data_IF_834638138364
#
_entry.id   IF_834638138364
#
_cell.length_a   1.000
_cell.length_b   1.000
_cell.length_c   1.000
_cell.angle_alpha   90.00
_cell.angle_beta   90.00
_cell.angle_gamma   90.00
#
_symmetry.space_group_name_H-M   'P 1'
#
loop_
_entity.id
_entity.type
_entity.pdbx_description
1 polymer ?
#
# COMPACT_ATOMS: atom_id res chain seq x y z
N UNK A 1 -9.64 -21.09 -22.92
CA UNK A 1 -9.26 -20.81 -24.59
C UNK A 1 -8.57 -19.28 -24.96
N UNK A 2 -8.54 -18.54 -23.90
CA UNK A 2 -7.71 -17.07 -24.09
C UNK A 2 -6.33 -17.71 -24.38
N UNK A 3 -5.99 -18.55 -23.57
CA UNK A 3 -4.20 -18.60 -23.76
C UNK A 3 -3.91 -19.34 -24.88
N UNK A 4 -4.43 -20.25 -25.37
CA UNK A 4 -3.87 -20.56 -26.71
C UNK A 4 -4.08 -19.61 -27.77
N UNK A 5 -5.08 -18.46 -27.98
CA UNK A 5 -5.32 -17.52 -28.55
C UNK A 5 -4.08 -16.79 -29.01
N UNK A 6 -3.63 -16.40 -27.28
CA UNK A 6 -2.50 -15.39 -27.12
C UNK A 6 -1.23 -15.95 -27.38
N UNK A 7 -1.32 -17.36 -26.80
CA UNK A 7 0.13 -18.00 -27.21
C UNK A 7 0.44 -18.06 -29.02
N UNK A 8 -0.75 -18.24 -29.69
CA UNK A 8 -0.71 -18.18 -31.18
C UNK A 8 0.01 -17.19 -31.53
N UNK A 9 -0.89 -16.23 -31.12
CA UNK A 9 -0.71 -14.67 -31.54
C UNK A 9 1.42 -14.59 -31.12
N UNK A 10 1.54 -14.94 -30.07
CA UNK A 10 2.96 -14.67 -29.55
C UNK A 10 3.77 -15.71 -30.31
N UNK A 11 3.59 -16.66 -30.62
CA UNK A 11 4.29 -17.39 -31.67
C UNK A 11 4.39 -17.10 -33.43
N UNK A 12 3.33 -15.99 -33.55
CA UNK A 12 3.09 -15.67 -35.01
C UNK A 12 3.84 -14.60 -35.17
N UNK A 13 4.57 -13.69 -33.97
CA UNK A 13 5.87 -12.66 -33.91
C UNK A 13 4.86 -11.79 -33.18
N UNK A 14 3.99 -11.52 -32.87
CA UNK A 14 3.08 -10.09 -32.36
C UNK A 14 4.05 -9.74 -30.93
N UNK A 15 3.92 -8.84 -30.80
CA UNK A 15 4.34 -8.14 -29.19
C UNK A 15 3.70 -8.33 -28.30
N UNK A 16 3.75 -9.06 -26.74
CA UNK A 16 3.15 -9.07 -25.89
C UNK A 16 2.17 -7.73 -25.68
N UNK A 17 3.31 -6.20 -26.03
CA UNK A 17 2.47 -4.90 -25.58
C UNK A 17 1.07 -4.59 -26.32
N UNK A 18 1.26 -5.55 -27.66
CA UNK A 18 0.13 -4.73 -28.39
C UNK A 18 -1.31 -5.87 -27.90
N UNK A 19 -1.13 -6.86 -26.74
CA UNK A 19 -2.64 -7.38 -26.39
C UNK A 19 -3.13 -7.47 -25.17
N UNK A 20 -4.05 -6.99 -25.11
CA UNK A 20 -4.79 -6.49 -23.78
C UNK A 20 -5.50 -7.50 -23.18
N UNK A 21 -6.02 -7.57 -22.14
CA UNK A 21 -6.95 -8.24 -21.18
C UNK A 21 -7.28 -7.07 -20.61
N UNK A 22 -8.92 -6.98 -20.64
CA UNK A 22 -9.72 -5.78 -20.17
C UNK A 22 -10.71 -6.56 -19.35
N UNK A 23 -10.68 -6.30 -17.93
CA UNK A 23 -12.05 -7.17 -16.90
C UNK A 23 -12.62 -5.92 -15.78
N UNK A 24 -13.55 -6.51 -15.49
CA UNK A 24 -14.48 -5.74 -14.83
C UNK A 24 -13.77 -5.59 -13.32
N UNK A 25 -13.62 -6.18 -13.12
CA UNK A 25 -12.97 -6.23 -11.54
C UNK A 25 -11.31 -6.70 -11.41
N UNK A 26 -11.30 -6.15 -10.47
CA UNK A 26 -9.39 -6.32 -10.43
C UNK A 26 -9.10 -7.42 -9.64
N UNK A 27 -9.96 -8.72 -8.90
CA UNK A 27 -9.95 -9.90 -8.27
C UNK A 27 -9.83 -10.52 -9.40
N UNK A 28 -10.77 -10.26 -10.99
CA UNK A 28 -10.61 -11.65 -11.59
C UNK A 28 -9.38 -11.01 -12.89
N UNK A 29 -8.32 -9.92 -13.00
CA UNK A 29 -7.36 -9.43 -13.24
C UNK A 29 -6.17 -10.31 -12.80
N UNK A 30 -6.21 -10.06 -11.14
CA UNK A 30 -5.20 -11.21 -10.24
C UNK A 30 -5.29 -12.16 -10.96
N UNK A 31 -6.31 -13.21 -11.06
CA UNK A 31 -6.77 -14.25 -11.47
C UNK A 31 -5.76 -14.86 -12.55
N UNK A 32 -6.54 -14.34 -13.36
CA UNK A 32 -6.24 -13.89 -15.00
C UNK A 32 -4.34 -14.04 -15.40
N UNK A 33 -3.97 -12.79 -14.50
CA UNK A 33 -2.70 -12.59 -14.73
C UNK A 33 -1.96 -13.81 -14.05
N UNK A 34 -2.01 -14.22 -12.94
CA UNK A 34 -1.46 -15.51 -12.35
C UNK A 34 -2.16 -17.07 -13.42
N UNK A 35 -2.92 -16.94 -13.97
CA UNK A 35 -3.19 -18.40 -14.72
C UNK A 35 -1.93 -17.99 -15.87
N UNK A 36 -2.05 -17.13 -16.65
CA UNK A 36 -1.24 -16.70 -18.04
C UNK A 36 0.51 -16.80 -17.25
N UNK A 37 1.09 -16.13 -16.30
CA UNK A 37 2.49 -16.22 -15.77
C UNK A 37 2.57 -17.77 -15.39
N UNK A 38 1.44 -18.82 -14.74
CA UNK A 38 1.89 -20.07 -14.68
C UNK A 38 1.95 -20.91 -16.10
N UNK A 39 1.85 -20.25 -16.82
CA UNK A 39 1.89 -20.99 -18.32
C UNK A 39 3.54 -20.24 -19.10
N UNK A 40 3.87 -19.40 -18.55
CA UNK A 40 4.94 -18.82 -19.07
C UNK A 40 4.49 -17.72 -20.18
N UNK A 41 3.54 -16.79 -19.75
CA UNK A 41 3.18 -16.23 -20.52
C UNK A 41 3.10 -14.74 -19.62
N UNK A 42 4.22 -13.62 -19.67
CA UNK A 42 4.31 -12.78 -18.48
C UNK A 42 3.20 -11.69 -18.60
N UNK A 43 2.28 -11.07 -18.02
CA UNK A 43 1.45 -10.22 -17.91
C UNK A 43 1.92 -8.85 -17.19
N UNK A 44 1.48 -7.62 -17.54
CA UNK A 44 1.16 -6.52 -16.84
C UNK A 44 -0.13 -6.20 -16.62
N UNK A 45 0.01 -6.77 -15.13
CA UNK A 45 -1.18 -6.54 -14.41
C UNK A 45 -0.91 -5.73 -12.87
N UNK A 46 -1.57 -4.26 -12.71
CA UNK A 46 -1.29 -3.51 -12.15
C UNK A 46 -2.44 -2.98 -10.95
N UNK A 47 -2.19 -4.18 -9.37
CA UNK A 47 -3.43 -3.98 -9.08
C UNK A 47 -2.49 -3.61 -7.44
N UNK A 48 -1.40 -3.60 -7.10
CA UNK A 48 -0.57 -3.47 -6.09
C UNK A 48 -0.53 -1.44 -5.49
N UNK A 49 -1.40 -0.95 -4.55
CA UNK A 49 -1.09 0.15 -4.31
C UNK A 49 -0.54 0.39 -3.73
N UNK A 50 0.56 1.51 -4.10
CA UNK A 50 1.25 2.26 -2.88
C UNK A 50 0.82 1.82 -1.83
N UNK A 51 0.12 2.97 -1.28
CA UNK A 51 -0.49 2.74 0.33
C UNK A 51 -1.30 1.43 0.80
N UNK A 52 -1.27 0.45 0.31
CA UNK A 52 -1.77 -0.82 0.46
C UNK A 52 -0.68 -1.46 1.01
N UNK A 53 0.87 -1.49 0.77
CA UNK A 53 1.80 -2.19 1.25
C UNK A 53 2.04 -1.91 2.66
N UNK A 54 2.41 -3.41 3.53
CA UNK A 54 2.53 -3.56 4.66
C UNK A 54 3.47 -1.88 4.98
N UNK A 55 4.67 -2.49 4.82
CA UNK A 55 5.85 -1.21 4.89
C UNK A 55 5.35 0.06 4.93
N UNK A 56 4.32 0.65 4.03
CA UNK A 56 4.38 1.61 3.51
C UNK A 56 2.89 2.17 4.80
N UNK A 57 2.18 1.35 5.09
CA UNK A 57 1.43 1.71 6.43
C UNK A 57 2.15 1.63 7.59
N UNK A 58 3.10 1.15 7.42
CA UNK A 58 4.08 1.20 9.34
C UNK A 58 5.15 2.45 9.10
N UNK A 59 5.56 2.91 7.98
CA UNK A 59 5.89 4.20 7.88
C UNK A 59 5.29 5.28 8.11
N UNK A 60 3.53 5.47 7.60
CA UNK A 60 2.59 6.19 7.78
C UNK A 60 2.34 6.48 9.27
N UNK A 61 2.53 5.19 9.71
CA UNK A 61 1.83 4.86 11.20
C UNK A 61 3.49 6.22 11.94
N UNK A 62 4.63 6.19 11.72
CA UNK A 62 5.64 6.67 11.98
C UNK A 62 5.34 7.83 11.68
N UNK A 63 4.95 8.25 10.83
CA UNK A 63 4.71 9.71 10.69
C UNK A 63 3.37 10.51 11.04
N UNK A 64 2.72 9.53 11.74
CA UNK A 64 0.87 9.97 12.11
C UNK A 64 1.46 10.25 13.93
N UNK A 65 2.81 9.56 14.30
CA UNK A 65 2.85 9.44 15.27
C UNK A 65 4.09 11.01 15.55
N UNK A 66 5.28 10.80 14.77
CA UNK A 66 5.11 12.09 14.98
C UNK A 66 5.02 13.37 14.70
N UNK A 67 3.83 13.83 13.74
CA UNK A 67 2.95 14.96 13.49
C UNK A 67 1.73 15.26 14.81
N UNK A 68 1.56 14.06 15.78
CA UNK A 68 0.68 14.18 16.29
C UNK A 68 -0.64 14.20 15.85
N UNK A 69 -1.12 13.33 15.00
CA UNK A 69 -2.16 13.60 14.25
C UNK A 69 -3.42 12.82 15.23
N UNK A 70 -4.74 13.10 15.06
CA UNK A 70 -5.94 12.03 15.39
C UNK A 70 -5.53 10.10 15.30
N UNK A 71 -4.45 10.17 14.45
CA UNK A 71 -4.93 8.71 14.07
C UNK A 71 -2.91 8.06 14.70
N UNK A 72 -2.78 8.59 15.60
CA UNK A 72 -1.09 8.50 16.18
C UNK A 72 -1.44 7.21 17.30
N UNK A 73 -2.77 7.09 18.25
CA UNK A 73 -2.87 6.60 19.20
C UNK A 73 -3.66 5.36 18.17
N UNK A 74 -3.70 4.68 16.98
CA UNK A 74 -4.26 3.56 16.28
C UNK A 74 -2.50 3.20 15.86
N UNK A 75 -1.49 4.16 15.39
CA UNK A 75 -0.42 3.87 15.10
C UNK A 75 0.63 3.29 16.18
N UNK A 76 -0.05 3.52 17.17
CA UNK A 76 0.97 3.05 18.66
C UNK A 76 0.54 1.87 18.88
N UNK A 77 -0.51 1.64 18.56
CA UNK A 77 -1.54 0.12 18.61
C UNK A 77 -0.97 -0.99 17.64
N UNK A 78 -0.71 -0.30 16.22
CA UNK A 78 -0.07 -0.94 15.02
C UNK A 78 1.24 -1.45 16.01
N UNK A 79 2.44 -0.32 16.04
CA UNK A 79 3.29 -0.59 16.30
C UNK A 79 3.44 -1.72 17.18
N UNK A 80 2.71 -1.62 18.69
CA UNK A 80 3.04 -2.52 19.93
C UNK A 80 2.38 -3.83 19.18
N UNK A 81 1.42 -4.33 18.26
CA UNK A 81 1.24 -5.57 17.49
C UNK A 81 2.12 -6.01 17.05
N UNK A 82 3.15 -5.11 16.01
CA UNK A 82 3.90 -5.93 15.02
C UNK A 82 5.28 -6.12 15.93
N UNK A 83 5.58 -5.35 17.30
CA UNK A 83 6.43 -6.10 17.87
C UNK A 83 6.79 -6.77 19.42
N UNK A 84 5.24 -6.43 19.59
CA UNK A 84 5.31 -7.70 20.80
C UNK A 84 3.99 -8.61 20.28
N UNK A 85 3.18 -8.47 19.20
CA UNK A 85 2.29 -9.22 19.11
C UNK A 85 0.89 -8.80 19.60
N UNK A 86 -0.23 -9.84 19.16
CA UNK A 86 -1.64 -9.49 19.03
C UNK A 86 -2.20 -9.98 21.04
N UNK A 87 -1.40 -10.13 21.41
CA UNK A 87 -1.76 -10.68 23.02
C UNK A 87 -1.44 -9.46 24.12
N UNK A 88 -0.31 -8.95 23.61
CA UNK A 88 0.32 -7.51 24.72
C UNK A 88 -0.61 -6.74 23.71
N UNK A 89 -1.14 -6.56 22.89
CA UNK A 89 -2.28 -5.68 22.15
C UNK A 89 -3.62 -5.69 23.20
N UNK A 90 -4.16 -6.91 23.25
CA UNK A 90 -5.41 -7.19 23.52
C UNK A 90 -5.64 -7.18 24.84
N UNK A 91 -4.19 -7.14 25.65
CA UNK A 91 -4.15 -7.12 27.23
C UNK A 91 -4.10 -5.56 27.51
N UNK A 92 -3.23 -4.84 26.53
CA UNK A 92 -3.60 -3.42 27.36
C UNK A 92 -4.82 -2.54 26.24
N UNK A 93 -4.98 -3.29 25.56
CA UNK A 93 -6.58 -2.54 25.19
C UNK A 93 -7.79 -3.00 26.54
N UNK A 94 -7.63 -3.94 27.00
CA UNK A 94 -8.44 -4.09 28.03
C UNK A 94 -8.18 -3.81 28.95
N UNK A 95 -7.01 -3.81 29.53
CA UNK A 95 -6.26 -3.10 30.88
C UNK A 95 -6.80 -1.14 30.31
N UNK A 96 -6.59 -0.82 29.41
CA UNK A 96 -6.67 0.73 29.17
C UNK A 96 -8.40 1.23 29.18
N UNK A 97 -9.53 0.34 28.63
CA UNK A 97 -10.73 0.10 28.85
C UNK A 97 -11.39 -0.36 30.16
N UNK A 98 -10.64 -0.86 30.83
CA UNK A 98 -11.25 -1.50 32.76
C UNK A 98 -10.43 -0.40 33.42
N UNK A 99 -9.87 0.32 33.24
CA UNK A 99 -9.26 1.29 34.51
C UNK A 99 -9.83 2.68 33.97
N UNK A 100 -10.82 2.83 33.21
CA UNK A 100 -11.38 3.91 32.78
C UNK A 100 -10.79 5.23 32.31
N UNK A 101 -9.19 4.99 31.91
CA UNK A 101 -8.05 6.10 31.80
C UNK A 101 -8.66 7.41 31.07
N UNK A 102 -8.55 8.21 31.59
CA UNK A 102 -9.41 9.95 30.83
C UNK A 102 -8.22 9.94 29.49
N UNK A 103 -6.70 9.68 29.80
CA UNK A 103 -5.77 10.01 28.66
C UNK A 103 -5.15 9.43 27.71
N UNK A 104 -4.52 9.33 27.01
CA UNK A 104 -4.54 8.84 26.01
C UNK A 104 -3.76 7.47 26.46
N UNK A 105 -3.60 6.78 25.39
CA UNK A 105 -3.34 5.46 25.22
C UNK A 105 -1.50 5.71 25.48
N UNK A 106 -0.78 6.53 24.45
CA UNK A 106 0.62 6.92 25.19
C UNK A 106 0.75 7.29 26.46
N UNK A 107 -0.01 8.14 27.19
CA UNK A 107 0.23 8.51 28.90
C UNK A 107 -0.40 7.31 29.62
N UNK A 108 -1.08 6.04 29.56
CA UNK A 108 -1.17 5.52 30.04
C UNK A 108 -0.16 4.12 29.72
N UNK A 109 0.08 3.96 28.97
CA UNK A 109 1.77 3.11 28.55
C UNK A 109 2.52 3.73 29.33
N UNK A 110 2.89 5.24 29.75
CA UNK A 110 3.68 5.48 30.62
C UNK A 110 3.89 5.30 31.69
N UNK A 111 2.30 5.02 32.69
CA UNK A 111 2.99 5.04 33.70
C UNK A 111 2.53 3.36 33.89
N UNK A 112 2.43 2.35 32.88
CA UNK A 112 3.01 0.95 33.23
C UNK A 112 3.77 0.69 33.17
N UNK A 113 4.61 0.03 34.09
CA UNK A 113 5.34 -0.29 34.48
C UNK A 113 6.13 -1.56 33.69
N UNK A 114 5.62 -1.90 32.56
CA UNK A 114 5.69 -3.00 32.33
C UNK A 114 7.04 -3.29 30.82
N UNK A 115 8.05 -4.15 30.63
CA UNK A 115 8.88 -4.14 29.75
C UNK A 115 8.42 -3.73 28.17
N UNK A 116 7.43 -4.08 27.61
CA UNK A 116 6.33 -4.38 26.10
C UNK A 116 6.59 -2.76 26.50
N UNK A 117 5.57 -2.06 27.03
CA UNK A 117 5.30 -0.74 27.15
C UNK A 117 6.66 0.70 27.22
N UNK A 118 8.30 -0.08 28.00
CA UNK A 118 8.96 1.07 27.94
C UNK A 118 9.61 0.90 26.74
N UNK A 119 9.28 -0.75 25.61
CA UNK A 119 9.94 -0.38 23.83
C UNK A 119 9.30 0.68 23.36
N UNK A 120 8.46 0.45 23.59
CA UNK A 120 7.11 1.32 23.08
C UNK A 120 7.99 2.78 23.26
N UNK A 121 7.20 3.42 24.11
CA UNK A 121 8.03 4.18 24.29
C UNK A 121 9.32 5.13 24.17
N UNK A 122 10.27 4.26 24.15
CA UNK A 122 11.40 4.07 23.94
C UNK A 122 11.23 4.71 22.16
N UNK A 123 10.48 3.71 21.33
CA UNK A 123 10.43 4.43 20.04
C UNK A 123 9.89 5.29 19.93
N UNK A 124 8.73 5.92 20.60
CA UNK A 124 8.14 7.14 20.32
C UNK A 124 8.94 8.04 20.57
N UNK A 125 9.56 8.44 22.31
CA UNK A 125 10.54 9.45 22.11
C UNK A 125 11.45 9.42 21.02
N UNK A 126 12.28 8.35 20.57
CA UNK A 126 13.14 8.10 19.61
C UNK A 126 12.36 9.16 18.19
N UNK A 127 11.27 9.18 18.01
CA UNK A 127 10.40 9.39 16.71
C UNK A 127 10.47 10.96 17.26
N UNK A 128 9.80 11.88 18.29
CA UNK A 128 9.93 12.59 18.32
C UNK A 128 10.54 13.71 18.77
N UNK A 129 11.97 13.00 18.72
CA UNK A 129 13.35 13.90 19.04
C UNK A 129 13.70 14.16 17.61
N UNK A 130 13.01 13.28 16.78
CA UNK A 130 13.90 13.84 15.26
C UNK A 130 13.68 15.40 15.07
N UNK A 131 14.75 15.99 14.57
CA UNK A 131 14.67 17.81 14.19
C UNK A 131 14.11 17.92 13.42
N UNK A 132 13.38 19.19 13.57
CA UNK A 132 12.77 19.89 12.29
C UNK A 132 13.91 19.35 11.55
N UNK A 133 13.33 19.47 9.85
CA UNK A 133 13.99 19.41 8.55
C UNK A 133 13.55 19.19 7.16
N UNK A 134 14.33 19.10 6.07
CA UNK A 134 13.30 18.61 5.44
C UNK A 134 13.11 17.00 5.20
N UNK A 135 11.72 17.16 4.76
CA UNK A 135 10.65 15.97 4.60
C UNK A 135 11.40 14.86 4.21
N UNK A 136 12.04 14.31 3.27
CA UNK A 136 13.44 14.25 2.54
C UNK A 136 14.06 13.34 3.65
N UNK A 137 14.71 13.93 4.39
CA UNK A 137 15.35 13.45 5.68
C UNK A 137 14.75 12.83 7.04
N UNK A 138 13.30 13.82 6.89
CA UNK A 138 12.37 13.31 8.09
C UNK A 138 12.08 11.76 7.98
N UNK A 139 11.56 11.57 6.67
CA UNK A 139 11.28 9.86 6.35
C UNK A 139 12.15 9.23 6.10
N UNK A 140 13.22 9.64 5.75
CA UNK A 140 14.51 8.59 6.19
C UNK A 140 14.87 8.48 7.56
N UNK A 141 14.95 9.13 8.07
CA UNK A 141 15.07 8.96 9.99
C UNK A 141 14.10 8.02 10.72
N UNK A 142 12.77 8.22 9.86
CA UNK A 142 11.72 7.22 10.45
C UNK A 142 12.28 5.55 9.76
N UNK A 143 12.71 5.39 8.03
CA UNK A 143 12.89 4.61 7.99
C UNK A 143 13.92 4.07 8.39
N UNK A 144 14.85 4.56 9.04
CA UNK A 144 16.11 3.86 10.18
C UNK A 144 15.12 3.09 11.65
N UNK A 145 14.50 4.32 12.04
CA UNK A 145 13.76 3.68 13.16
C UNK A 145 13.02 2.69 13.17
N UNK A 146 12.12 2.67 11.65
CA UNK A 146 11.29 1.39 11.58
C UNK A 146 12.25 0.18 10.91
N UNK A 147 13.37 0.30 10.91
CA UNK A 147 14.34 -0.46 10.18
C UNK A 147 14.00 -1.37 8.69
N UNK A 148 13.25 -0.56 7.71
CA UNK A 148 12.28 -0.82 6.91
C UNK A 148 13.37 -1.54 5.75
N UNK A 149 14.55 -0.89 5.73
CA UNK A 149 15.82 -1.35 5.15
C UNK A 149 16.94 -2.83 5.31
N UNK A 150 16.21 -2.60 6.55
CA UNK A 150 17.53 -4.39 6.93
C UNK A 150 16.79 -5.16 7.14
N UNK A 151 17.15 -6.38 5.64
CA UNK A 151 16.78 -7.58 5.60
C UNK A 151 18.00 -7.87 4.83
N UNK A 152 18.01 -9.60 4.82
CA UNK A 152 19.33 -9.85 5.05
C UNK A 152 19.90 -10.47 3.69
N UNK A 153 18.21 -11.05 3.00
CA UNK A 153 18.24 -11.48 1.65
C UNK A 153 17.57 -10.73 0.80
N UNK A 154 18.92 -9.84 0.04
CA UNK A 154 17.86 -8.22 -0.67
C UNK A 154 18.08 -9.36 -2.33
N UNK A 155 18.40 -10.45 -2.08
CA UNK A 155 17.81 -11.39 -3.62
C UNK A 155 16.61 -11.94 -3.83
N UNK A 156 15.44 -12.09 -2.40
CA UNK A 156 14.21 -12.31 -2.45
C UNK A 156 13.32 -10.83 -3.28
N UNK A 157 12.54 -11.41 -3.88
CA UNK A 157 11.75 -10.53 -4.83
C UNK A 157 10.67 -10.06 -3.71
N UNK A 158 10.41 -10.43 -3.30
CA UNK A 158 9.63 -9.70 -2.22
C UNK A 158 10.51 -8.34 -1.09
N UNK A 159 11.71 -8.77 -0.90
CA UNK A 159 12.16 -7.79 -0.17
C UNK A 159 12.59 -6.50 -1.18
N UNK A 160 12.82 -6.56 -2.74
CA UNK A 160 12.73 -6.14 -3.60
C UNK A 160 11.43 -5.23 -3.83
N UNK A 161 10.63 -5.76 -3.69
CA UNK A 161 9.25 -5.34 -3.69
C UNK A 161 9.01 -4.14 -2.93
N UNK A 162 9.24 -4.59 -1.51
CA UNK A 162 9.47 -4.02 -0.30
C UNK A 162 10.35 -2.11 -0.63
N UNK A 163 11.93 -2.34 -1.20
CA UNK A 163 12.29 -1.06 -1.10
C UNK A 163 11.82 -0.63 -2.60
N UNK A 164 11.52 -1.05 -3.39
CA UNK A 164 11.10 -0.38 -4.51
C UNK A 164 9.57 0.65 -3.99
N UNK A 165 8.51 -0.05 -3.33
CA UNK A 165 7.33 0.83 -2.51
C UNK A 165 8.25 1.83 -1.18
N UNK A 166 9.45 1.65 -1.22
CA UNK A 166 9.73 2.65 0.00
C UNK A 166 10.72 3.76 -0.57
N UNK A 167 11.72 3.06 -2.07
CA UNK A 167 11.94 4.05 -2.75
C UNK A 167 10.30 5.41 -3.50
N UNK A 168 9.53 4.76 -3.77
CA UNK A 168 8.76 5.24 -4.70
C UNK A 168 8.19 6.53 -3.48
N UNK A 169 7.71 5.98 -1.97
CA UNK A 169 7.22 6.83 -0.98
C UNK A 169 8.49 7.97 -1.00
N UNK A 170 9.77 7.84 -0.78
CA UNK A 170 10.29 8.88 -0.53
C UNK A 170 10.65 9.83 -2.12
N UNK A 171 10.41 9.29 -2.86
CA UNK A 171 10.61 10.08 -4.17
C UNK A 171 8.79 11.01 -4.34
N UNK A 172 8.19 10.57 -3.75
CA UNK A 172 6.66 11.32 -3.42
C UNK A 172 7.18 12.53 -2.45
N UNK A 173 8.15 12.24 -1.26
CA UNK A 173 8.42 12.94 0.11
C UNK A 173 9.04 14.29 -0.58
N UNK A 174 10.04 14.07 -1.70
CA UNK A 174 11.23 14.60 -2.15
C UNK A 174 9.93 15.60 -3.14
N UNK A 175 9.29 15.05 -4.17
CA UNK A 175 8.08 15.94 -4.71
C UNK A 175 7.13 16.63 -4.04
N UNK A 176 6.73 16.30 -3.29
CA UNK A 176 6.17 17.66 -2.13
C UNK A 176 7.01 18.31 -1.47
N UNK A 177 8.43 18.14 -1.26
CA UNK A 177 9.18 19.18 -0.45
C UNK A 177 9.80 20.07 -1.50
N UNK A 178 9.56 19.96 -3.05
CA UNK A 178 10.23 20.76 -3.69
C UNK A 178 8.59 21.49 -4.24
N UNK A 179 7.22 21.42 -4.35
CA UNK A 179 6.36 21.48 -4.83
C UNK A 179 5.82 22.54 -3.38
N UNK A 180 5.93 22.17 -2.44
CA UNK A 180 5.19 23.12 -1.25
C UNK A 180 6.42 23.81 -0.14
N UNK A 181 6.67 24.80 -0.60
CA UNK A 181 7.77 26.24 -0.06
C UNK A 181 7.74 25.87 1.40
N UNK A 182 6.76 25.90 1.87
CA UNK A 182 6.82 26.02 3.48
C UNK A 182 6.76 24.55 3.91
N UNK A 183 7.49 24.14 5.04
CA UNK A 183 8.15 22.91 5.03
C UNK A 183 7.18 22.18 6.63
N UNK A 184 6.19 22.33 6.42
CA UNK A 184 5.36 21.48 7.57
C UNK A 184 5.36 20.06 7.48
N UNK A 185 5.94 19.46 8.83
CA UNK A 185 6.00 18.00 8.76
C UNK A 185 4.43 17.60 8.84
N UNK A 186 3.11 18.49 9.86
CA UNK A 186 1.85 18.34 9.73
C UNK A 186 1.77 18.07 8.28
N UNK A 187 1.54 19.57 7.51
CA UNK A 187 1.05 19.90 6.45
C UNK A 187 0.90 18.49 5.34
N UNK A 188 2.66 17.91 5.32
CA UNK A 188 3.11 16.53 4.63
C UNK A 188 2.42 15.13 5.40
N UNK A 189 2.08 15.08 6.60
CA UNK A 189 1.63 13.78 7.14
C UNK A 189 -0.08 14.32 6.65
N UNK A 190 -0.65 15.44 6.53
CA UNK A 190 -1.98 15.43 6.79
C UNK A 190 -2.52 15.27 4.80
N UNK A 191 -1.38 15.53 3.89
CA UNK A 191 -1.28 15.13 2.24
C UNK A 191 -1.34 13.76 2.05
N UNK A 192 0.05 12.74 2.90
CA UNK A 192 -0.27 11.42 2.70
C UNK A 192 -1.51 10.82 3.23
N UNK A 193 -1.94 11.26 4.26
CA UNK A 193 -3.14 10.66 4.86
C UNK A 193 -4.48 10.63 3.83
N UNK A 194 -4.59 11.57 3.21
CA UNK A 194 -5.87 12.29 2.38
C UNK A 194 -5.15 11.22 1.21
N UNK A 195 -3.73 11.13 0.36
CA UNK A 195 -3.74 9.82 -0.65
C UNK A 195 -3.47 8.87 0.17
N UNK A 196 -3.41 8.52 1.13
CA UNK A 196 -3.73 7.09 1.63
C UNK A 196 -5.40 6.66 1.54
N UNK A 197 -6.31 7.69 1.60
CA UNK A 197 -7.80 7.46 1.89
C UNK A 197 -7.94 7.73 0.15
N UNK A 198 -7.30 8.33 -0.46
CA UNK A 198 -7.98 8.48 -1.97
C UNK A 198 -7.39 6.96 -2.79
N UNK A 199 -6.26 5.96 -2.20
CA UNK A 199 -5.90 5.46 -2.34
C UNK A 199 -5.38 4.52 -3.79
N UNK A 200 -5.00 5.96 -4.76
CA UNK A 200 -4.98 5.65 -6.10
C UNK A 200 -3.62 5.22 -7.03
N UNK A 201 -2.62 5.87 -5.77
CA UNK A 201 -1.36 5.94 -6.31
C UNK A 201 -0.87 4.37 -6.61
N UNK A 202 -0.68 3.52 -7.90
CA UNK A 202 -0.33 2.50 -8.28
C UNK A 202 1.62 2.50 -7.88
N UNK A 203 1.67 1.12 -6.60
CA UNK A 203 2.80 0.60 -6.59
C UNK A 203 3.79 0.33 -8.24
N UNK A 204 4.95 1.37 -7.73
CA UNK A 204 5.75 1.18 -9.02
C UNK A 204 6.29 -0.30 -9.56
N UNK A 205 6.62 -0.27 -10.88
CA UNK A 205 7.46 -1.60 -11.18
C UNK A 205 8.75 -1.67 -10.29
N UNK A 206 9.31 -2.86 -10.56
CA UNK A 206 11.25 -2.79 -9.94
C UNK A 206 11.61 -2.97 -11.57
N UNK A 207 12.35 -1.93 -11.46
CA UNK A 207 13.16 -1.47 -12.67
C UNK A 207 13.19 -2.51 -13.88
N UNK A 208 13.78 -3.44 -13.76
CA UNK A 208 14.17 -4.89 -13.88
C UNK A 208 13.11 -6.19 -14.90
N UNK A 209 11.80 -5.64 -14.19
CA UNK A 209 11.05 -6.19 -14.57
C UNK A 209 10.13 -5.21 -15.85
N UNK A 210 10.61 -4.13 -16.01
CA UNK A 210 10.08 -3.03 -16.93
C UNK A 210 10.14 -3.14 -18.70
N UNK A 211 11.34 -4.25 -19.02
CA UNK A 211 12.34 -4.66 -20.04
C UNK A 211 11.47 -5.79 -20.35
N UNK A 212 10.52 -6.54 -19.50
CA UNK A 212 9.87 -7.69 -19.68
C UNK A 212 8.75 -7.41 -20.58
N UNK A 213 8.71 -7.27 -22.04
CA UNK A 213 7.58 -7.33 -22.94
C UNK A 213 6.43 -8.54 -22.54
N UNK A 214 5.27 -7.96 -21.55
CA UNK A 214 4.09 -8.65 -21.23
C UNK A 214 3.02 -8.13 -21.62
N UNK A 215 1.62 -9.41 -21.55
CA UNK A 215 0.35 -9.00 -21.96
C UNK A 215 -0.02 -8.05 -21.17
N UNK A 216 -0.68 -7.24 -21.36
CA UNK A 216 -1.58 -5.99 -20.89
C UNK A 216 -2.59 -6.86 -20.17
N UNK A 217 -2.72 -6.22 -18.77
CA UNK A 217 -3.95 -6.98 -18.32
C UNK A 217 -4.48 -5.84 -17.10
N UNK A 218 -5.77 -5.29 -17.02
CA UNK A 218 -6.78 -4.19 -16.59
C UNK A 218 -7.89 -4.26 -16.59
N UNK A 219 -8.29 -3.22 -15.90
CA UNK A 219 -9.18 -2.87 -15.03
C UNK A 219 -10.13 -2.18 -16.46
N UNK A 220 -11.32 -2.42 -17.29
CA UNK A 220 -11.63 -1.44 -18.38
C UNK A 220 -11.84 -0.14 -18.03
N UNK A 221 -11.97 0.38 -16.26
CA UNK A 221 -11.67 1.86 -16.46
C UNK A 221 -10.30 2.44 -16.40
N UNK A 222 -9.55 1.60 -16.15
CA UNK A 222 -7.80 1.89 -16.35
C UNK A 222 -7.78 2.04 -17.90
N UNK A 223 -8.36 1.12 -19.27
CA UNK A 223 -8.14 1.29 -20.32
C UNK A 223 -8.44 2.67 -21.22
N UNK A 224 -9.00 4.05 -20.38
CA UNK A 224 -9.10 4.74 -21.32
C UNK A 224 -8.27 5.42 -21.19
N UNK A 225 -8.22 5.70 -22.83
CA UNK A 225 -6.67 6.28 -23.68
C UNK A 225 -5.76 5.49 -23.83
N UNK A 226 -6.17 4.39 -24.23
CA UNK A 226 -4.89 3.25 -24.54
C UNK A 226 -5.70 2.79 -25.63
N UNK A 227 -4.51 2.11 -26.72
CA UNK A 227 -4.75 1.49 -27.65
C UNK A 227 -4.14 -0.13 -27.93
N UNK A 228 -4.39 -0.67 -28.24
CA UNK A 228 -4.40 -1.63 -28.25
C UNK A 228 -4.48 -2.48 -29.84
N UNK A 229 -3.29 -3.27 -30.33
CA UNK A 229 -3.61 -4.07 -31.86
C UNK A 229 -4.73 -5.65 -31.56
N UNK A 230 -4.98 -6.14 -30.44
CA UNK A 230 -5.52 -7.20 -29.74
C UNK A 230 -6.23 -6.94 -28.79
N UNK A 231 -7.62 -6.93 -28.34
CA UNK A 231 -7.74 -6.57 -26.80
C UNK A 231 -9.00 -8.06 -26.90
N UNK A 232 -8.92 -8.70 -25.55
CA UNK A 232 -10.11 -9.56 -25.19
C UNK A 232 -10.52 -9.27 -23.82
N UNK A 233 -12.06 -9.07 -24.42
CA UNK A 233 -12.91 -8.73 -22.82
C UNK A 233 -13.50 -10.52 -22.57
N UNK A 234 -12.82 -11.27 -21.67
CA UNK A 234 -13.48 -12.26 -20.74
C UNK A 234 -14.41 -11.95 -20.19
N UNK A 235 -15.38 -13.00 -19.73
CA UNK A 235 -16.42 -12.98 -18.73
C UNK A 235 -17.76 -11.93 -19.07
N UNK A 236 -18.44 -11.91 -20.50
CA UNK A 236 -18.92 -11.39 -20.89
C UNK A 236 -19.98 -12.12 -20.74
N UNK A 237 -20.83 -11.87 -19.26
CA UNK A 237 -21.70 -12.60 -18.61
C UNK A 237 -22.15 -12.13 -18.29
N UNK A 238 -23.79 -12.25 -17.93
CA UNK A 238 -25.22 -11.72 -16.92
C UNK A 238 -24.57 -11.66 -15.85
N UNK A 239 -23.89 -10.36 -14.84
CA UNK A 239 -24.02 -10.84 -13.24
C UNK A 239 -22.56 -10.48 -13.06
N UNK A 240 -22.14 -10.48 -14.02
CA UNK A 240 -19.90 -9.78 -14.07
C UNK A 240 -20.01 -8.84 -15.15
N UNK A 241 -20.25 -8.78 -16.18
CA UNK A 241 -20.34 -7.56 -16.86
C UNK A 241 -21.94 -7.64 -17.76
N UNK A 242 -23.26 -6.86 -17.76
CA UNK A 242 -22.67 -5.75 -16.82
C UNK A 242 -22.77 -6.61 -15.23
N UNK A 243 -22.16 -5.95 -14.31
CA UNK A 243 -21.78 -6.18 -12.68
C UNK A 243 -23.79 -6.41 -12.92
N UNK A 244 -24.01 -7.08 -12.02
CA UNK A 244 -25.55 -6.43 -10.98
C UNK A 244 -25.42 -5.32 -10.45
N UNK A 245 -26.24 -4.15 -11.19
CA UNK A 245 -26.84 -3.11 -10.56
C UNK A 245 -27.86 -3.42 -9.66
N UNK A 246 -27.49 -3.67 -8.12
CA UNK A 246 -28.80 -3.43 -7.40
C UNK A 246 -29.05 -2.00 -7.19
N UNK A 247 -29.96 -1.95 -7.25
CA UNK A 247 -30.76 -0.55 -7.44
C UNK A 247 -29.81 -0.42 -5.36
N UNK A 248 -29.82 0.44 -4.49
CA UNK A 248 -30.07 0.63 -3.26
C UNK A 248 -31.88 0.69 -3.37
N UNK A 249 -32.38 -0.39 -2.57
CA UNK A 249 -33.56 -0.41 -2.21
C UNK A 249 -33.63 1.30 -1.36
N UNK A 250 -34.46 2.13 -2.25
CA UNK A 250 -34.84 3.25 -1.34
C UNK A 250 -35.33 2.90 -0.08
N UNK A 251 -35.17 3.29 0.49
CA UNK A 251 -36.17 2.82 2.31
C UNK A 251 -37.29 3.76 2.01
N UNK A 252 -38.01 3.01 1.26
CA UNK A 252 -39.46 2.95 1.52
C UNK A 252 -39.99 2.98 3.03
N UNK A 253 -39.88 4.17 3.19
CA UNK A 253 -40.78 4.54 4.58
C UNK A 253 -40.47 5.76 5.54
N UNK A 254 -40.74 6.95 4.56
CA UNK A 254 -41.36 8.20 5.45
C UNK A 254 -43.04 7.42 5.80
#
# INVERSE_FOLDING_TARGET
KIYKIIKDFLHSGELPENIAILLRSHVKCKQISKYLENRGIYTYYHSEKLFEQAVIKDLISLLNILAETDKSEHAVLRILRDLEGMTALSELSTNYYKDNYPGSIIEYLSLQKETSGQRILEIIYKIWSIKNGNIDKIVWELCKIGKFYRNKDNNSLEVRKTYNALNQFRDMARLFSYTYSDKNVKQFVEFVNIQKEINDEPLQIISEMIDISAVRVMTIHSAKGMEFKHVFIPFLRSGTFPHRYQSMKIVDRL
#
